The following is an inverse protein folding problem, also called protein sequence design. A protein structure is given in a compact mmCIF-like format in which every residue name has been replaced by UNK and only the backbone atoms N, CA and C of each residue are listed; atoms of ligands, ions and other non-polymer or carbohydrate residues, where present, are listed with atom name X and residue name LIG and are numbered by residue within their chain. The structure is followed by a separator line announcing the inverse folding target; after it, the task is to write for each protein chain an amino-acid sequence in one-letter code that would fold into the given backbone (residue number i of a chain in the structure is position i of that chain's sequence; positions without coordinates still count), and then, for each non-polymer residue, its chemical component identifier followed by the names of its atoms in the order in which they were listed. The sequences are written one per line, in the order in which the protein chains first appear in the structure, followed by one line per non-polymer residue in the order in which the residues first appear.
data_IF_989599298761
#
_entry.id   IF_989599298761
#
_cell.length_a   1.000
_cell.length_b   1.000
_cell.length_c   1.000
_cell.angle_alpha   90.00
_cell.angle_beta   90.00
_cell.angle_gamma   90.00
#
_symmetry.space_group_name_H-M   'P 1'
#
loop_
_entity.id
_entity.type
_entity.pdbx_description
1 polymer ?
#
# COMPACT_ATOMS: atom_id res chain seq x y z
N UNK A 1 -11.04 -1.51 -22.56
CA UNK A 1 -9.95 -1.21 -23.17
C UNK A 1 -8.76 -1.78 -21.97
N UNK A 2 -7.55 -1.72 -22.64
CA UNK A 2 -6.79 -2.91 -21.48
C UNK A 2 -6.04 -2.13 -20.17
N UNK A 3 -6.05 -3.15 -19.58
CA UNK A 3 -6.05 -2.92 -18.11
C UNK A 3 -4.42 -3.30 -17.32
N UNK A 4 -4.07 -2.44 -17.03
CA UNK A 4 -2.85 -2.45 -16.11
C UNK A 4 -2.51 -2.12 -14.73
N UNK A 5 -1.84 -3.16 -14.02
CA UNK A 5 -1.36 -3.18 -12.45
C UNK A 5 -0.43 -2.37 -12.24
N UNK A 6 -0.12 -1.12 -11.12
CA UNK A 6 0.49 -0.78 -10.82
C UNK A 6 0.83 -0.86 -9.13
N UNK A 7 1.09 -1.49 -8.77
CA UNK A 7 1.83 -1.91 -7.93
C UNK A 7 2.87 -0.64 -6.70
N UNK A 8 2.50 -0.19 -5.74
CA UNK A 8 4.06 0.74 -5.44
C UNK A 8 4.11 -0.04 -3.96
N UNK A 9 5.63 0.26 -4.31
CA UNK A 9 5.87 -0.77 -3.56
C UNK A 9 7.79 0.16 -2.61
N UNK A 10 7.35 1.59 -2.62
CA UNK A 10 8.44 2.31 -1.96
C UNK A 10 8.15 2.48 -0.69
N UNK A 11 7.51 1.85 -0.04
CA UNK A 11 7.65 1.97 2.10
C UNK A 11 8.35 1.43 1.94
N UNK A 12 8.78 1.80 3.72
CA UNK A 12 10.12 1.11 4.68
C UNK A 12 9.01 0.09 5.64
N UNK A 13 8.06 -0.05 5.70
CA UNK A 13 7.12 -0.52 7.07
C UNK A 13 7.74 -0.70 8.45
N UNK A 14 8.51 0.91 8.82
CA UNK A 14 9.38 0.23 10.19
C UNK A 14 8.52 0.06 11.17
N UNK A 15 7.22 -0.06 11.51
CA UNK A 15 6.19 -0.77 12.34
C UNK A 15 6.71 -2.17 13.04
N UNK A 16 7.11 -2.88 11.44
CA UNK A 16 7.27 -3.82 11.75
C UNK A 16 8.76 -5.06 12.18
N UNK A 17 9.47 -3.16 12.74
CA UNK A 17 10.80 -3.59 13.44
C UNK A 17 10.56 -4.47 14.34
N UNK A 18 11.19 -5.63 14.77
CA UNK A 18 12.69 -5.82 14.24
C UNK A 18 12.93 -6.39 12.78
N UNK A 19 11.72 -7.33 12.33
CA UNK A 19 11.40 -7.88 10.66
C UNK A 19 11.91 -7.19 9.52
N UNK A 20 10.98 -5.62 10.20
CA UNK A 20 11.17 -4.96 8.76
C UNK A 20 12.49 -3.86 8.83
N UNK A 21 13.32 -3.89 8.05
CA UNK A 21 14.49 -3.48 8.25
C UNK A 21 14.73 -2.71 6.44
N UNK A 22 15.40 -2.30 6.49
CA UNK A 22 16.05 -1.29 5.20
C UNK A 22 16.37 -2.55 4.56
N UNK A 23 17.08 -3.43 4.68
CA UNK A 23 17.29 -4.51 4.18
C UNK A 23 16.31 -5.76 3.47
N UNK A 24 15.36 -5.61 4.64
CA UNK A 24 14.27 -6.51 4.12
C UNK A 24 13.04 -5.77 4.74
N UNK A 25 12.13 -4.83 3.91
CA UNK A 25 10.99 -3.87 4.11
C UNK A 25 10.12 -5.03 3.96
N UNK A 26 8.93 -4.30 4.88
CA UNK A 26 7.79 -5.12 5.04
C UNK A 26 6.77 -5.66 3.88
N UNK A 27 7.43 -5.14 2.62
CA UNK A 27 6.57 -5.51 1.44
C UNK A 27 7.05 -7.06 1.35
N UNK A 28 8.67 -7.49 1.58
CA UNK A 28 9.13 -8.47 1.34
C UNK A 28 9.01 -9.64 2.82
N UNK A 29 7.71 -9.06 3.84
CA UNK A 29 7.71 -10.11 4.90
C UNK A 29 6.27 -11.24 4.27
N UNK A 30 6.91 -12.09 4.74
CA UNK A 30 5.61 -13.77 4.90
C UNK A 30 4.49 -13.09 6.11
N UNK A 31 3.95 -11.89 6.22
CA UNK A 31 3.06 -12.09 7.28
C UNK A 31 1.57 -12.94 7.55
N UNK A 32 1.40 -13.35 6.29
CA UNK A 32 -0.03 -14.26 6.14
C UNK A 32 0.28 -15.71 6.53
N UNK A 33 1.66 -16.44 6.05
CA UNK A 33 2.23 -17.45 6.33
C UNK A 33 2.24 -17.87 4.92
N UNK A 34 1.45 -17.12 3.58
CA UNK A 34 1.50 -17.93 2.55
C UNK A 34 2.55 -17.83 1.81
N UNK A 35 2.80 -16.69 1.39
CA UNK A 35 3.66 -15.75 0.83
C UNK A 35 4.46 -14.40 1.40
N UNK A 36 5.37 -14.02 0.69
CA UNK A 36 6.06 -12.29 1.25
C UNK A 36 4.90 -11.40 0.61
N UNK A 37 4.14 -10.61 1.20
CA UNK A 37 3.05 -9.61 1.06
C UNK A 37 3.17 -8.95 -0.85
N UNK A 38 4.16 -8.76 -1.20
CA UNK A 38 4.15 -8.26 -2.78
C UNK A 38 3.96 -9.55 -3.48
N UNK A 39 4.26 -10.62 -3.46
CA UNK A 39 3.53 -11.91 -4.27
C UNK A 39 1.96 -11.86 -4.03
N UNK A 40 2.22 -12.11 -2.60
CA UNK A 40 0.49 -12.27 -2.29
C UNK A 40 -0.79 -10.87 -3.28
N UNK A 41 -0.10 -9.83 -3.75
CA UNK A 41 -0.51 -8.67 -4.30
C UNK A 41 -0.75 -9.23 -5.31
N UNK A 42 0.51 -9.32 -6.30
CA UNK A 42 0.71 -9.83 -7.73
C UNK A 42 -0.10 -10.93 -7.42
N UNK A 43 0.18 -11.69 -7.51
CA UNK A 43 -0.97 -13.23 -7.50
C UNK A 43 -2.54 -12.75 -7.43
N UNK A 44 -2.75 -11.93 -6.59
CA UNK A 44 -4.24 -12.10 -6.51
C UNK A 44 -4.85 -11.34 -7.66
N UNK A 45 -3.88 -10.78 -8.81
CA UNK A 45 -4.40 -9.75 -9.72
C UNK A 45 -4.64 -10.86 -11.33
N UNK A 46 -4.61 -11.93 -11.00
CA UNK A 46 -4.83 -13.29 -11.78
C UNK A 46 -5.91 -12.94 -12.66
N UNK A 47 -7.20 -12.92 -11.57
CA UNK A 47 -8.91 -12.86 -12.25
C UNK A 47 -8.95 -11.18 -12.99
N UNK A 48 -7.77 -10.52 -12.92
CA UNK A 48 -8.10 -8.83 -13.19
C UNK A 48 -7.76 -8.74 -14.39
N UNK A 49 -5.87 -9.32 -14.38
CA UNK A 49 -5.38 -8.78 -15.43
C UNK A 49 -3.97 -9.72 -15.71
N UNK A 50 -3.78 -10.18 -16.73
CA UNK A 50 -2.37 -11.00 -16.53
C UNK A 50 -1.10 -10.31 -16.09
N UNK A 51 -0.08 -11.25 -15.55
CA UNK A 51 0.71 -11.17 -14.90
C UNK A 51 1.83 -9.94 -15.44
N UNK A 52 1.89 -10.26 -17.25
CA UNK A 52 2.83 -9.65 -17.84
C UNK A 52 2.12 -7.89 -18.14
N UNK A 53 1.18 -7.74 -17.56
CA UNK A 53 0.42 -6.04 -17.53
C UNK A 53 0.49 -5.60 -16.40
N UNK A 54 1.41 -6.48 -15.52
CA UNK A 54 1.70 -5.76 -14.16
C UNK A 54 2.94 -4.77 -14.06
N UNK A 55 3.04 -3.37 -13.37
CA UNK A 55 3.67 -3.10 -13.07
C UNK A 55 4.50 -2.95 -11.57
N UNK A 56 5.50 -3.08 -11.10
CA UNK A 56 5.87 -2.52 -9.70
C UNK A 56 6.63 -1.39 -10.11
N UNK A 57 6.40 -0.61 -8.96
CA UNK A 57 7.21 0.95 -8.69
C UNK A 57 7.93 0.94 -7.78
N UNK A 58 9.42 1.05 -7.47
CA UNK A 58 9.77 0.69 -5.85
C UNK A 58 11.08 1.58 -6.32
N UNK A 59 12.06 2.06 -4.88
CA UNK A 59 12.77 2.66 -4.81
C UNK A 59 14.08 1.72 -5.56
N UNK A 60 15.41 2.54 -6.35
CA UNK A 60 17.01 1.91 -6.68
C UNK A 60 16.98 0.39 -5.43
N UNK A 61 17.14 0.97 -4.19
CA UNK A 61 17.82 0.46 -3.16
C UNK A 61 16.87 -1.01 -3.30
N UNK A 62 16.02 -1.19 -3.81
CA UNK A 62 14.82 -2.39 -3.45
C UNK A 62 14.53 -3.25 -4.82
N UNK A 63 14.86 -2.23 -6.07
CA UNK A 63 14.66 -3.04 -6.77
C UNK A 63 15.35 -4.18 -7.36
N UNK A 64 16.52 -4.58 -7.11
CA UNK A 64 17.12 -5.58 -7.43
C UNK A 64 16.64 -7.02 -6.42
N UNK A 65 16.58 -6.63 -5.07
CA UNK A 65 16.00 -7.85 -4.64
C UNK A 65 14.17 -7.66 -4.79
N UNK A 66 13.17 -6.87 -5.53
CA UNK A 66 12.20 -7.08 -6.14
C UNK A 66 12.23 -7.77 -7.84
N UNK A 67 13.25 -7.65 -8.17
CA UNK A 67 13.41 -8.59 -9.40
C UNK A 67 13.62 -10.17 -8.90
N UNK A 68 14.84 -10.21 -7.94
CA UNK A 68 14.83 -11.22 -7.51
C UNK A 68 13.30 -12.10 -6.83
N UNK A 69 12.61 -11.18 -5.95
CA UNK A 69 11.95 -11.94 -5.01
C UNK A 69 10.60 -11.78 -5.76
N UNK A 70 10.72 -11.55 -6.77
CA UNK A 70 9.19 -11.35 -7.85
C UNK A 70 9.42 -12.57 -9.19
N UNK A 71 10.65 -12.83 -9.38
CA UNK A 71 11.52 -14.05 -10.46
C UNK A 71 10.03 -15.03 -10.85
N UNK A 72 9.91 -14.82 -12.65
CA UNK A 72 9.01 -15.59 -12.66
C UNK A 72 7.39 -14.87 -12.42
N UNK A 73 7.27 -13.83 -11.95
CA UNK A 73 6.04 -13.41 -11.64
C UNK A 73 5.75 -12.19 -12.47
N UNK A 74 6.75 -11.46 -12.63
CA UNK A 74 6.95 -9.81 -13.07
C UNK A 74 8.20 -9.83 -14.48
N UNK A 75 8.12 -9.35 -15.38
CA UNK A 75 9.32 -9.13 -16.35
C UNK A 75 9.61 -7.98 -15.49
N UNK A 76 10.99 -8.33 -15.32
CA UNK A 76 12.24 -6.75 -15.40
C UNK A 76 12.09 -5.73 -15.07
N UNK A 77 11.67 -5.37 -16.81
CA UNK A 77 11.67 -4.02 -17.21
C UNK A 77 10.43 -3.56 -16.81
N UNK A 78 9.05 -4.19 -16.36
CA UNK A 78 7.69 -3.83 -15.58
C UNK A 78 8.19 -3.64 -13.97
N UNK A 79 9.66 -3.41 -13.71
CA UNK A 79 10.19 -3.22 -12.28
C UNK A 79 10.61 -1.70 -12.36
N UNK A 80 9.97 -0.16 -12.19
CA UNK A 80 10.11 0.51 -12.33
C UNK A 80 11.17 1.26 -10.98
N UNK A 81 12.75 1.60 -11.00
CA UNK A 81 13.16 2.05 -10.15
C UNK A 81 13.18 3.77 -10.00
N UNK A 82 12.65 4.22 -8.95
CA UNK A 82 12.44 5.65 -8.09
C UNK A 82 14.31 5.61 -7.79
N UNK A 83 14.66 7.12 -8.04
CA UNK A 83 15.92 7.51 -7.64
C UNK A 83 15.81 8.01 -6.80
N UNK A 84 14.39 8.49 -6.27
CA UNK A 84 14.86 9.46 -4.79
C UNK A 84 12.52 9.28 -4.32
N UNK A 85 12.63 9.05 -3.18
CA UNK A 85 11.21 9.10 -2.58
C UNK A 85 10.87 10.03 -2.65
N UNK A 86 9.57 10.43 -3.99
CA UNK A 86 8.64 11.06 -3.90
C UNK A 86 6.84 11.61 -3.71
N UNK A 87 6.63 10.23 -2.65
CA UNK A 87 5.53 9.93 -2.03
C UNK A 87 4.78 9.51 -3.67
N UNK A 88 3.38 9.50 -3.36
CA UNK A 88 2.39 8.57 -4.24
C UNK A 88 2.03 8.97 -5.74
N UNK A 89 2.09 10.57 -5.44
CA UNK A 89 2.36 11.06 -6.90
C UNK A 89 2.99 10.82 -7.90
N UNK A 90 4.22 10.93 -7.15
CA UNK A 90 5.48 10.97 -8.17
C UNK A 90 5.58 9.36 -8.94
N UNK A 91 5.34 8.78 -8.41
CA UNK A 91 5.29 7.02 -8.17
C UNK A 91 4.14 6.91 -9.31
N UNK A 92 3.08 6.82 -9.21
CA UNK A 92 1.56 6.91 -10.13
C UNK A 92 1.78 7.75 -11.49
N UNK A 93 2.82 8.97 -11.04
CA UNK A 93 2.46 9.87 -12.82
C UNK A 93 3.81 8.98 -13.59
N UNK A 94 4.78 8.08 -12.93
CA UNK A 94 5.74 8.10 -13.68
C UNK A 94 5.41 6.46 -14.05
N UNK A 95 5.02 5.61 -13.42
CA UNK A 95 4.00 4.26 -14.03
C UNK A 95 2.92 4.71 -15.52
N UNK A 96 1.94 5.82 -15.04
CA UNK A 96 1.49 6.40 -16.51
C UNK A 96 2.28 6.95 -17.76
N UNK A 97 2.66 7.85 -17.40
CA UNK A 97 4.08 8.67 -18.32
C UNK A 97 4.80 6.76 -19.05
N UNK A 98 4.91 5.68 -18.05
CA UNK A 98 5.56 4.58 -18.88
C UNK A 98 4.96 3.64 -19.42
N UNK A 99 3.78 3.24 -19.06
CA UNK A 99 2.33 3.03 -19.84
C UNK A 99 1.73 3.55 -20.86
N UNK A 100 1.58 4.60 -20.60
CA UNK A 100 1.58 5.57 -22.25
C UNK A 100 2.45 5.38 -23.43
N UNK A 101 3.74 5.67 -22.85
CA UNK A 101 4.47 5.34 -23.94
C UNK A 101 4.94 4.07 -24.82
N UNK A 102 4.52 2.69 -23.53
CA UNK A 102 4.94 1.39 -24.24
C UNK A 102 3.72 0.92 -25.02
N UNK A 103 2.78 0.97 -24.37
CA UNK A 103 1.43 0.47 -24.45
C UNK A 103 0.40 1.38 -25.33
N UNK A 104 0.02 2.54 -24.97
CA UNK A 104 -0.96 3.75 -25.47
C UNK A 104 -1.77 4.04 -24.16
N UNK A 105 -3.22 4.29 -24.07
CA UNK A 105 -3.76 4.83 -22.71
C UNK A 105 -4.22 3.47 -22.83
N UNK A 106 -4.41 3.40 -21.35
CA UNK A 106 -5.24 1.84 -20.41
C UNK A 106 -5.81 2.75 -19.29
N UNK A 107 -6.67 1.47 -18.62
CA UNK A 107 -6.96 1.50 -17.15
C UNK A 107 -5.95 1.13 -16.46
N UNK A 108 -5.78 1.94 -15.72
CA UNK A 108 -4.49 1.63 -14.31
C UNK A 108 -5.43 1.50 -13.39
N UNK A 109 -5.27 0.05 -12.52
CA UNK A 109 -5.44 -0.16 -11.24
C UNK A 109 -4.62 -0.05 -10.40
N UNK A 110 -4.42 0.91 -9.42
CA UNK A 110 -3.14 0.63 -8.44
C UNK A 110 -3.41 0.42 -7.07
N UNK A 111 -2.42 -0.34 -6.76
CA UNK A 111 -2.41 -1.31 -5.51
C UNK A 111 -1.08 -0.73 -4.31
N UNK A 112 -1.58 -0.91 -3.45
CA UNK A 112 -0.06 -1.19 -1.96
C UNK A 112 0.19 -2.38 -2.52
N UNK A 113 1.25 -2.72 -1.98
CA UNK A 113 2.42 -3.65 -1.93
C UNK A 113 2.43 -4.89 -1.20
N UNK A 114 1.58 -3.97 0.00
CA UNK A 114 1.87 -4.82 1.38
C UNK A 114 0.32 -4.84 2.12
N UNK A 115 -0.87 -4.53 1.67
CA UNK A 115 -1.92 -4.52 2.01
C UNK A 115 -3.05 -6.34 2.20
N UNK A 116 -3.44 -6.30 2.98
CA UNK A 116 -3.58 -7.71 2.77
C UNK A 116 -5.59 -7.78 2.86
N UNK A 117 -5.74 -8.53 1.82
CA UNK A 117 -7.18 -9.16 1.15
C UNK A 117 -7.78 -10.55 1.94
N UNK A 118 -8.79 -10.32 2.67
CA UNK A 118 -8.80 -11.57 3.08
C UNK A 118 -10.01 -12.53 2.39
N UNK A 119 -10.77 -11.90 1.42
CA UNK A 119 -11.78 -12.40 0.64
C UNK A 119 -11.46 -12.16 -1.15
N UNK A 120 -10.57 -12.63 -1.85
CA UNK A 120 -10.19 -12.42 -3.26
C UNK A 120 -11.34 -12.19 -4.18
N UNK A 121 -12.23 -13.04 -3.88
CA UNK A 121 -13.13 -13.28 -4.98
C UNK A 121 -14.07 -12.05 -5.06
N UNK A 122 -14.82 -11.40 -3.84
CA UNK A 122 -14.98 -10.56 -3.91
C UNK A 122 -14.48 -8.76 -4.13
N UNK A 123 -13.44 -8.93 -3.99
CA UNK A 123 -12.10 -7.82 -4.31
C UNK A 123 -12.24 -8.24 -5.50
N UNK A 124 -11.66 -8.87 -6.55
CA UNK A 124 -12.43 -9.29 -8.22
C UNK A 124 -13.14 -8.85 -8.35
N UNK A 125 -14.26 -9.20 -7.70
CA UNK A 125 -15.86 -8.56 -8.65
C UNK A 125 -15.96 -6.86 -8.41
N UNK A 126 -15.59 -6.29 -6.99
CA UNK A 126 -15.48 -5.07 -6.75
C UNK A 126 -14.15 -4.56 -7.79
N UNK A 127 -13.03 -4.83 -8.14
CA UNK A 127 -12.47 -4.33 -9.13
C UNK A 127 -12.59 -4.12 -10.74
N UNK A 128 -13.51 -5.43 -10.68
CA UNK A 128 -13.65 -5.68 -12.23
C UNK A 128 -14.77 -4.60 -12.41
N UNK A 129 -16.02 -3.70 -11.34
CA UNK A 129 -16.71 -3.16 -11.45
C UNK A 129 -16.08 -1.78 -11.27
N UNK A 130 -14.68 -1.61 -10.59
CA UNK A 130 -14.62 -0.70 -10.79
C UNK A 130 -13.77 0.08 -12.26
N UNK A 131 -13.41 -1.14 -12.99
CA UNK A 131 -12.36 -0.91 -14.40
C UNK A 131 -14.15 -0.45 -15.61
N UNK A 132 -14.85 -0.62 -15.10
CA UNK A 132 -15.99 -0.81 -15.18
C UNK A 132 -16.55 0.89 -15.97
N UNK A 133 -16.63 1.25 -14.49
CA UNK A 133 -16.72 2.37 -14.41
C UNK A 133 -16.17 3.56 -15.38
N UNK A 134 -14.55 3.09 -14.90
CA UNK A 134 -14.16 4.15 -15.50
C UNK A 134 -13.74 4.03 -16.77
N UNK A 135 -14.25 3.02 -17.32
CA UNK A 135 -14.50 2.68 -19.15
C UNK A 135 -15.75 3.32 -19.32
N UNK A 136 -17.21 3.31 -18.29
CA UNK A 136 -17.98 4.20 -18.75
C UNK A 136 -18.37 5.42 -18.75
N UNK A 137 -17.18 6.07 -17.32
CA UNK A 137 -17.30 7.53 -17.22
C UNK A 137 -15.98 8.42 -17.29
N UNK A 138 -14.70 8.13 -17.38
CA UNK A 138 -13.80 8.72 -17.43
C UNK A 138 -13.38 8.86 -16.08
N UNK A 139 -14.04 8.52 -14.99
CA UNK A 139 -13.94 9.12 -13.77
C UNK A 139 -12.65 8.65 -13.12
N UNK A 140 -12.30 9.23 -12.27
CA UNK A 140 -11.37 8.78 -10.83
C UNK A 140 -12.27 7.74 -10.08
N UNK A 141 -11.53 6.75 -9.85
CA UNK A 141 -12.51 5.61 -9.09
C UNK A 141 -11.27 5.54 -7.85
N UNK A 142 -11.69 5.08 -6.93
CA UNK A 142 -11.38 4.34 -5.52
C UNK A 142 -12.09 3.49 -4.79
N UNK A 143 -11.53 2.45 -4.62
CA UNK A 143 -12.38 2.04 -3.25
C UNK A 143 -12.90 2.33 -1.58
N UNK A 144 -14.02 2.64 -1.15
CA UNK A 144 -14.33 2.38 -0.40
C UNK A 144 -14.54 1.64 1.20
N UNK A 145 -13.80 1.39 1.87
CA UNK A 145 -13.75 -0.10 3.24
C UNK A 145 -15.00 0.82 3.90
N UNK A 146 -15.92 -0.06 4.70
CA UNK A 146 -16.45 -0.15 5.80
C UNK A 146 -15.76 0.37 6.99
N UNK A 147 -16.10 1.69 7.80
CA UNK A 147 -14.70 1.96 9.07
C UNK A 147 -15.89 0.89 10.53
N UNK A 148 -14.83 0.08 10.96
CA UNK A 148 -15.23 -0.61 12.16
C UNK A 148 -14.20 0.37 13.29
N UNK A 149 -13.45 1.25 13.14
CA UNK A 149 -12.88 2.08 14.48
C UNK A 149 -12.79 3.29 13.68
N UNK A 150 -12.12 4.51 14.83
CA UNK A 150 -11.74 6.16 14.39
C UNK A 150 -10.42 6.02 14.18
N UNK A 151 -9.84 5.62 12.96
CA UNK A 151 -8.58 5.27 12.44
C UNK A 151 -8.02 6.85 12.14
N UNK A 152 -7.21 7.34 12.62
CA UNK A 152 -6.45 8.84 12.55
C UNK A 152 -5.21 8.71 11.41
N UNK A 153 -4.80 7.17 11.15
CA UNK A 153 -3.80 6.37 9.89
C UNK A 153 -4.55 6.32 8.34
N UNK A 154 -5.83 6.84 8.59
CA UNK A 154 -6.72 6.21 6.95
C UNK A 154 -7.40 7.94 6.43
N UNK A 155 -7.29 7.62 5.08
CA UNK A 155 -8.67 9.00 4.54
C UNK A 155 -9.74 8.26 4.75
N UNK A 156 -10.91 9.12 4.77
CA UNK A 156 -12.15 9.03 5.19
C UNK A 156 -12.80 9.85 4.12
N UNK A 157 -14.12 9.08 3.21
CA UNK A 157 -14.66 9.29 2.10
C UNK A 157 -16.17 9.49 2.57
N UNK A 158 -16.84 10.52 1.67
CA UNK A 158 -18.11 11.01 2.35
C UNK A 158 -18.94 10.86 0.56
N UNK A 159 -19.61 9.98 0.25
CA UNK A 159 -20.24 9.69 -0.91
C UNK A 159 -21.89 9.60 -1.14
N UNK A 160 -22.41 9.37 -1.74
CA UNK A 160 -24.19 9.90 -2.19
C UNK A 160 -24.17 8.22 -3.40
N UNK A 161 -24.94 8.15 -3.14
CA UNK A 161 -25.67 6.79 -3.97
C UNK A 161 -26.04 7.58 -5.20
N UNK A 162 -25.72 7.06 -6.35
CA UNK A 162 -26.39 7.22 -7.42
C UNK A 162 -27.67 6.13 -8.26
N UNK A 163 -28.85 6.63 -8.56
CA UNK A 163 -29.17 5.62 -8.72
C UNK A 163 -29.06 4.82 -9.92
N UNK A 164 -30.06 3.38 -9.74
CA UNK A 164 -29.37 2.43 -10.77
C UNK A 164 -27.34 2.23 -10.83
N UNK A 165 -27.00 2.91 -10.38
CA UNK A 165 -25.56 2.70 -10.42
C UNK A 165 -24.99 1.61 -9.42
N UNK A 166 -23.79 1.07 -9.42
CA UNK A 166 -23.14 0.52 -8.11
C UNK A 166 -22.32 0.99 -7.53
N UNK A 167 -21.61 2.34 -7.88
CA UNK A 167 -20.82 3.33 -7.83
C UNK A 167 -21.54 4.09 -7.22
N UNK A 168 -20.83 4.70 -6.02
CA UNK A 168 -21.30 6.32 -5.24
C UNK A 168 -20.57 7.55 -5.78
N UNK A 169 -21.06 8.86 -5.93
CA UNK A 169 -20.13 10.25 -6.37
C UNK A 169 -19.58 10.39 -4.95
N UNK A 170 -18.18 10.51 -4.70
CA UNK A 170 -17.42 11.18 -3.58
C UNK A 170 -18.01 12.98 -3.61
N UNK A 171 -18.49 12.99 -2.52
CA UNK A 171 -18.69 14.52 -2.22
C UNK A 171 -17.48 15.01 -1.12
N UNK A 172 -16.88 14.24 -0.34
CA UNK A 172 -15.47 14.23 0.36
C UNK A 172 -14.49 13.46 0.67
N UNK A 173 -13.45 14.06 0.19
CA UNK A 173 -12.07 13.01 0.79
C UNK A 173 -11.16 14.27 1.66
N UNK A 174 -11.26 13.05 3.05
CA UNK A 174 -10.48 13.63 4.16
C UNK A 174 -9.01 12.71 4.31
N UNK A 175 -8.01 13.52 4.00
CA UNK A 175 -7.18 12.28 4.42
C UNK A 175 -6.62 12.10 6.22
N UNK A 176 -6.36 11.72 6.80
CA UNK A 176 -5.64 11.57 8.24
C UNK A 176 -6.24 12.26 9.15
N UNK A 177 -7.97 12.70 9.31
CA UNK A 177 -8.23 13.51 10.12
C UNK A 177 -7.80 13.64 11.87
N UNK A 178 -7.92 14.40 12.37
CA UNK A 178 -7.84 13.98 14.15
C UNK A 178 -8.82 13.23 13.97
N UNK A 179 -8.21 12.55 15.96
CA UNK A 179 -9.34 11.22 16.58
C UNK A 179 -10.58 12.10 16.90
N UNK A 180 -10.75 13.47 17.01
CA UNK A 180 -12.36 13.64 17.44
C UNK A 180 -13.11 14.05 16.15
N UNK A 181 -12.39 14.01 14.94
CA UNK A 181 -13.27 14.15 13.81
C UNK A 181 -13.54 12.64 12.83
N UNK A 182 -12.55 11.84 13.42
CA UNK A 182 -12.41 10.22 13.09
C UNK A 182 -13.76 9.81 13.47
N UNK A 183 -13.81 9.54 15.03
CA UNK A 183 -15.05 9.51 15.58
C UNK A 183 -16.36 10.26 15.25
N UNK A 184 -16.10 11.19 14.58
CA UNK A 184 -17.17 11.89 14.65
C UNK A 184 -18.00 11.33 12.96
N UNK A 185 -16.76 10.81 12.15
CA UNK A 185 -17.27 10.41 10.59
C UNK A 185 -17.68 8.53 11.16
N UNK A 186 -16.84 8.28 12.29
CA UNK A 186 -17.58 6.76 12.49
C UNK A 186 -18.80 6.62 12.88
N UNK A 187 -19.44 7.79 13.94
CA UNK A 187 -21.04 7.71 14.38
C UNK A 187 -21.73 7.84 13.95
N UNK A 188 -21.17 8.91 12.34
CA UNK A 188 -22.10 9.14 11.22
C UNK A 188 -22.59 8.20 10.57
N UNK A 189 -21.92 7.31 10.22
CA UNK A 189 -22.06 5.88 9.51
C UNK A 189 -21.93 6.31 8.00
N UNK A 190 -21.70 7.78 7.36
CA UNK A 190 -21.69 7.90 6.19
C UNK A 190 -20.66 8.45 5.83
N UNK A 191 -19.43 7.86 6.34
CA UNK A 191 -18.17 7.72 5.84
C UNK A 191 -17.22 6.55 5.67
N UNK A 192 -16.70 5.89 4.39
CA UNK A 192 -15.77 5.02 4.26
C UNK A 192 -14.37 5.45 4.82
N UNK A 193 -13.84 4.08 4.96
CA UNK A 193 -12.08 4.05 4.88
C UNK A 193 -11.81 4.18 3.01
N UNK A 194 -10.42 5.57 2.92
CA UNK A 194 -9.95 5.19 1.77
C UNK A 194 -8.91 3.80 1.80
N UNK A 195 -9.02 2.89 0.82
CA UNK A 195 -8.35 1.58 0.85
C UNK A 195 -6.67 1.92 0.37
N UNK A 196 -6.66 3.45 -0.15
CA UNK A 196 -5.66 3.16 -1.16
C UNK A 196 -5.30 2.99 -2.89
N UNK A 197 -6.40 1.91 -3.10
CA UNK A 197 -6.64 1.41 -4.64
C UNK A 197 -7.73 2.27 -4.80
N UNK A 198 -6.97 2.41 -6.05
CA UNK A 198 -7.54 3.49 -6.91
C UNK A 198 -7.54 2.89 -8.56
N UNK A 199 -9.11 3.41 -9.41
CA UNK A 199 -8.64 3.17 -10.84
C UNK A 199 -9.10 4.36 -11.50
N UNK A 200 -8.49 4.62 -13.12
CA UNK A 200 -8.60 5.60 -13.43
C UNK A 200 -7.73 5.20 -15.00
N UNK A 201 -7.94 5.99 -15.75
CA UNK A 201 -7.13 5.82 -17.10
C UNK A 201 -5.76 6.53 -17.22
N UNK A 202 -4.87 5.95 -17.95
CA UNK A 202 -3.21 6.56 -17.28
C UNK A 202 -3.66 7.98 -18.46
N UNK A 203 -4.67 8.79 -19.44
CA UNK A 203 -4.33 10.05 -19.65
C UNK A 203 -5.26 10.91 -18.67
N UNK A 204 -6.55 10.17 -18.09
CA UNK A 204 -7.49 10.72 -17.04
C UNK A 204 -6.72 11.23 -16.38
N UNK A 205 -5.37 10.42 -15.45
CA UNK A 205 -5.01 10.69 -14.11
C UNK A 205 -3.60 11.85 -14.30
N UNK A 206 -3.45 11.85 -15.34
CA UNK A 206 -1.88 12.85 -15.85
C UNK A 206 -2.82 14.41 -16.61
N UNK A 207 -4.36 14.18 -16.91
CA UNK A 207 -4.80 15.30 -17.29
C UNK A 207 -5.20 16.35 -15.59
N UNK A 208 -5.18 15.49 -14.60
CA UNK A 208 -5.31 15.68 -13.47
C UNK A 208 -4.30 16.23 -12.82
N UNK A 209 -2.70 15.50 -13.22
CA UNK A 209 -1.67 16.23 -12.83
C UNK A 209 -1.39 17.57 -13.56
N UNK A 210 -2.16 18.04 -14.33
CA UNK A 210 -1.97 19.06 -15.49
C UNK A 210 -2.93 20.24 -14.77
N UNK A 211 -3.95 19.81 -13.97
CA UNK A 211 -4.56 20.57 -13.79
C UNK A 211 -4.61 21.24 -12.29
N UNK A 212 -3.75 20.16 -11.43
CA UNK A 212 -4.10 20.26 -9.59
C UNK A 212 -2.50 19.96 -9.30
N UNK A 213 -1.61 19.66 -9.78
CA UNK A 213 0.12 19.56 -9.73
C UNK A 213 0.53 19.87 -10.95
N UNK A 214 0.76 20.98 -11.35
CA UNK A 214 1.32 21.35 -12.78
C UNK A 214 2.83 21.60 -12.77
N UNK A 215 3.62 21.03 -11.38
CA UNK A 215 4.94 21.21 -11.27
C UNK A 215 5.16 19.94 -11.40
N UNK A 216 4.60 19.04 -10.98
CA UNK A 216 4.79 17.37 -10.36
C UNK A 216 4.81 16.95 -12.33
N UNK A 217 3.63 17.58 -12.82
CA UNK A 217 3.41 17.10 -14.29
C UNK A 217 4.49 17.81 -15.09
N UNK A 218 4.80 18.74 -14.80
CA UNK A 218 6.05 19.56 -15.72
C UNK A 218 7.39 18.67 -15.52
N UNK A 219 7.89 17.82 -14.83
CA UNK A 219 8.70 16.78 -14.32
C UNK A 219 8.55 15.82 -14.81
N UNK A 220 7.08 15.60 -14.66
CA UNK A 220 6.53 13.64 -15.24
C UNK A 220 6.94 13.71 -16.64
N UNK A 221 6.64 15.18 -17.94
CA UNK A 221 6.62 15.50 -18.92
C UNK A 221 8.11 15.39 -19.34
N UNK A 222 8.89 15.77 -18.87
CA UNK A 222 10.42 15.79 -19.00
C UNK A 222 11.01 14.35 -18.81
N UNK A 223 10.32 13.40 -17.89
CA UNK A 223 10.63 12.09 -18.11
C UNK A 223 10.15 11.35 -19.14
N UNK A 224 9.06 11.52 -19.36
CA UNK A 224 7.92 10.80 -20.49
C UNK A 224 8.53 10.97 -21.51
N UNK A 225 9.07 12.20 -22.23
CA UNK A 225 10.09 12.59 -23.48
C UNK A 225 11.18 11.69 -23.89
N UNK A 226 11.92 11.66 -22.38
CA UNK A 226 12.95 11.18 -22.41
C UNK A 226 12.86 9.18 -22.97
N UNK A 227 11.67 8.96 -22.36
CA UNK A 227 11.69 7.49 -22.54
C UNK A 227 11.89 7.04 -23.97
N UNK A 228 12.45 5.60 -24.09
CA UNK A 228 12.75 4.90 -24.37
C UNK A 228 13.89 5.45 -25.52
N UNK A 229 14.53 6.48 -25.40
CA UNK A 229 16.31 7.11 -25.86
C UNK A 229 17.22 6.89 -24.95
N UNK A 230 18.57 7.12 -25.43
CA UNK A 230 19.75 7.31 -24.99
C UNK A 230 19.89 7.90 -23.51
N UNK A 231 18.65 9.03 -23.06
CA UNK A 231 18.81 9.58 -22.06
C UNK A 231 17.86 9.51 -20.92
N UNK A 232 16.85 8.61 -21.53
CA UNK A 232 16.51 8.23 -20.80
C UNK A 232 16.46 8.23 -19.00
N UNK A 233 17.79 7.33 -18.60
CA UNK A 233 18.46 7.35 -17.34
C UNK A 233 19.12 8.34 -16.62
N UNK A 234 19.51 9.48 -17.33
CA UNK A 234 20.59 10.40 -17.14
C UNK A 234 19.17 11.42 -17.04
N UNK A 235 18.05 11.46 -17.74
CA UNK A 235 16.72 12.56 -16.97
C UNK A 235 16.27 11.87 -15.82
N UNK A 236 15.54 10.61 -16.02
CA UNK A 236 15.09 10.17 -15.05
C UNK A 236 15.91 10.54 -13.32
N UNK A 237 16.91 10.41 -13.53
CA UNK A 237 18.02 11.00 -12.06
C UNK A 237 18.37 12.45 -12.01
N UNK A 238 18.22 13.09 -12.89
CA UNK A 238 18.05 14.32 -13.40
C UNK A 238 16.89 15.02 -12.40
N UNK A 239 15.61 14.57 -13.00
CA UNK A 239 14.64 15.65 -12.67
C UNK A 239 13.79 14.56 -12.02
N UNK A 240 13.48 13.77 -11.54
CA UNK A 240 12.91 12.74 -10.74
C UNK A 240 13.07 13.19 -9.01
N UNK A 241 13.69 13.22 -8.27
CA UNK A 241 14.53 13.70 -7.64
C UNK A 241 14.05 15.39 -7.10
N UNK A 242 13.45 16.16 -8.34
CA UNK A 242 13.47 17.77 -8.06
C UNK A 242 11.47 17.51 -8.16
N UNK A 243 11.06 16.44 -8.32
CA UNK A 243 9.43 16.50 -8.07
C UNK A 243 8.91 16.54 -6.76
N UNK A 244 8.18 17.93 -6.89
CA UNK A 244 7.55 18.18 -5.17
C UNK A 244 7.03 16.48 -4.51
N UNK A 245 7.10 16.54 -3.34
CA UNK A 245 6.90 15.14 -2.18
C UNK A 245 5.29 15.68 -2.18
N UNK A 246 4.89 14.67 -2.78
CA UNK A 246 3.27 14.88 -2.42
C UNK A 246 2.48 13.66 -2.47
N UNK A 247 1.59 13.31 -1.81
CA UNK A 247 0.94 12.37 -2.23
C UNK A 247 -0.47 12.40 -3.28
N UNK A 248 -0.90 11.31 -3.61
CA UNK A 248 -2.12 11.22 -5.12
C UNK A 248 -2.86 11.89 -4.24
N UNK A 249 -3.39 11.20 -3.05
CA UNK A 249 -4.15 11.65 -1.76
C UNK A 249 -4.85 13.22 -1.38
N UNK A 250 -3.44 13.65 -1.27
CA UNK A 250 -3.92 15.20 -0.70
C UNK A 250 -3.82 15.69 -2.12
N UNK A 251 -2.82 15.51 -3.25
CA UNK A 251 -2.61 16.27 -4.65
C UNK A 251 -3.97 16.37 -5.32
N UNK A 252 -4.31 15.04 -5.21
CA UNK A 252 -5.19 14.98 -6.64
C UNK A 252 -7.01 14.80 -5.92
N UNK A 253 -6.96 13.48 -5.06
CA UNK A 253 -8.24 12.74 -4.57
C UNK A 253 -8.83 13.78 -3.64
N UNK A 254 -8.48 14.62 -2.88
CA UNK A 254 -9.35 15.62 -2.04
C UNK A 254 -9.36 16.82 -2.64
N UNK A 255 -9.15 17.41 -4.10
CA UNK A 255 -9.39 18.02 -4.64
C UNK A 255 -9.84 18.25 -6.12
N UNK A 256 -9.62 16.88 -6.59
CA UNK A 256 -9.97 16.84 -7.67
C UNK A 256 -12.07 16.26 -7.80
N UNK A 257 -12.85 16.77 -8.99
CA UNK A 257 -14.04 16.75 -9.08
C UNK A 257 -14.55 15.49 -9.97
N UNK A 258 -15.88 15.16 -9.40
CA UNK A 258 -16.34 13.79 -9.92
C UNK A 258 -15.63 12.70 -9.70
N UNK A 259 -15.08 12.18 -8.51
CA UNK A 259 -14.62 11.30 -8.33
C UNK A 259 -15.60 10.43 -7.94
N UNK A 260 -15.32 8.95 -8.22
CA UNK A 260 -16.51 7.78 -7.94
C UNK A 260 -15.75 6.86 -7.03
N UNK A 261 -16.66 6.48 -5.82
CA UNK A 261 -16.37 5.46 -5.07
C UNK A 261 -17.29 3.93 -5.01
N UNK A 262 -16.25 2.76 -5.45
CA UNK A 262 -17.26 1.57 -4.87
C UNK A 262 -17.35 0.98 -3.49
N UNK A 263 -17.66 0.56 -3.04
CA UNK A 263 -17.96 0.06 -1.24
C UNK A 263 -16.94 -1.42 -1.76
N UNK A 264 -16.12 -2.16 -0.58
CA UNK A 264 -15.79 -3.17 -0.88
C UNK A 264 -15.93 -3.82 0.57
N UNK A 265 -16.13 -4.79 0.54
CA UNK A 265 -16.43 -5.55 1.64
C UNK A 265 -15.73 -7.15 1.89
N UNK A 266 -14.23 -6.79 1.05
CA UNK A 266 -13.45 -7.69 1.47
C UNK A 266 -12.45 -8.28 2.22
N UNK A 267 -12.58 -7.72 3.43
CA UNK A 267 -11.65 -7.83 4.55
C UNK A 267 -10.07 -7.31 4.69
N UNK A 268 -10.20 -6.39 3.74
CA UNK A 268 -9.06 -4.90 3.59
C UNK A 268 -8.19 -4.91 5.03
N UNK A 269 -7.42 -4.79 4.75
CA UNK A 269 -6.82 -4.68 5.92
C UNK A 269 -5.14 -4.11 5.28
N UNK A 270 -4.64 -2.86 6.17
CA UNK A 270 -3.33 -2.19 5.84
C UNK A 270 -2.33 -3.11 6.40
N UNK A 271 -2.30 -3.81 7.32
CA UNK A 271 -1.53 -4.99 8.28
C UNK A 271 -0.45 -3.55 8.75
N UNK A 272 -0.86 -2.60 9.43
CA UNK A 272 -0.08 -1.26 9.75
C UNK A 272 0.88 -1.46 10.79
N UNK A 273 1.04 -2.98 11.82
CA UNK A 273 1.66 -2.99 12.61
C UNK A 273 1.37 -4.32 13.28
N UNK A 274 2.39 -4.42 14.59
CA UNK A 274 2.07 -6.19 15.05
C UNK A 274 0.14 -6.16 15.74
N UNK A 275 0.11 -5.08 16.46
CA UNK A 275 -1.45 -5.06 16.45
C UNK A 275 -2.51 -5.60 15.93
N UNK A 276 -2.36 -5.29 14.34
CA UNK A 276 -3.17 -5.55 13.22
C UNK A 276 -3.09 -7.04 12.72
N UNK A 277 -2.25 -8.03 13.39
CA UNK A 277 -1.77 -9.25 12.81
C UNK A 277 -3.19 -10.03 12.93
N UNK A 278 -4.11 -9.81 13.33
CA UNK A 278 -5.69 -10.66 13.59
C UNK A 278 -6.51 -10.59 12.54
N UNK A 279 -5.77 -9.57 11.64
CA UNK A 279 -6.65 -9.79 10.24
C UNK A 279 -5.90 -10.51 9.30
N UNK A 280 -4.51 -11.04 9.59
CA UNK A 280 -3.78 -11.79 8.43
C UNK A 280 -4.01 -13.02 9.07
N UNK A 281 -4.11 -13.45 10.43
CA UNK A 281 -3.45 -14.87 11.13
C UNK A 281 -4.34 -15.40 12.07
N UNK A 282 -4.58 -16.94 12.52
CA UNK A 282 -5.87 -17.16 13.60
C UNK A 282 -4.65 -17.15 14.69
N UNK A 283 -5.86 -16.61 15.65
CA UNK A 283 -6.13 -16.99 17.42
C UNK A 283 -6.16 -18.09 17.56
N UNK A 284 -5.15 -18.34 18.49
CA UNK A 284 -5.50 -19.42 19.29
C UNK A 284 -6.64 -19.91 20.36
N UNK A 285 -6.74 -21.24 21.04
CA UNK A 285 -7.77 -20.50 21.97
C UNK A 285 -7.58 -19.70 23.28
N UNK A 286 -6.36 -19.05 23.33
CA UNK A 286 -5.53 -18.43 24.13
C UNK A 286 -5.82 -16.72 23.99
N UNK A 287 -5.99 -16.52 22.34
CA UNK A 287 -6.09 -15.49 21.87
C UNK A 287 -4.77 -15.25 21.26
N UNK A 288 -3.72 -16.32 21.03
CA UNK A 288 -2.64 -15.62 20.89
C UNK A 288 -2.54 -16.53 19.50
N UNK A 289 -1.18 -15.39 18.90
CA UNK A 289 -0.79 -15.41 17.36
C UNK A 289 0.67 -15.49 17.37
N UNK A 290 1.06 -16.93 16.79
CA UNK A 290 2.37 -17.67 17.22
C UNK A 290 2.83 -17.83 15.69
N UNK A 291 3.98 -18.01 15.12
CA UNK A 291 5.24 -18.24 14.16
C UNK A 291 6.45 -18.65 14.75
N UNK A 292 6.71 -19.62 13.78
CA UNK A 292 8.23 -19.76 14.47
C UNK A 292 8.30 -21.37 15.41
N UNK A 293 9.16 -21.18 16.08
CA UNK A 293 9.92 -21.91 17.36
C UNK A 293 8.99 -21.41 18.66
N UNK A 294 8.07 -21.71 18.87
CA UNK A 294 7.17 -20.85 19.86
C UNK A 294 6.80 -21.88 21.06
N UNK A 295 6.61 -21.98 22.32
CA UNK A 295 6.59 -22.21 23.54
C UNK A 295 5.60 -21.83 24.60
N UNK A 296 4.62 -21.63 24.55
CA UNK A 296 3.39 -20.88 25.16
C UNK A 296 2.99 -21.50 26.27
N UNK A 297 3.50 -20.99 27.48
CA UNK A 297 2.70 -21.64 28.62
C UNK A 297 1.83 -20.78 29.26
N UNK A 298 0.40 -20.96 29.64
CA UNK A 298 -0.04 -19.60 30.34
C UNK A 298 -0.26 -18.37 29.87
N UNK A 299 -0.02 -17.92 28.49
CA UNK A 299 0.17 -17.35 28.01
C UNK A 299 -0.92 -16.81 27.63
N UNK A 300 -1.44 -15.29 26.80
CA UNK A 300 -2.77 -15.22 26.25
C UNK A 300 -2.76 -13.62 25.53
N UNK A 301 -3.38 -13.76 24.77
CA UNK A 301 -3.59 -12.40 23.93
C UNK A 301 -2.26 -11.59 22.92
N UNK A 302 -1.48 -12.85 23.06
CA UNK A 302 0.11 -12.22 22.70
C UNK A 302 0.71 -12.68 21.28
N UNK A 303 1.26 -11.42 20.96
CA UNK A 303 1.99 -11.59 19.28
C UNK A 303 3.56 -12.50 19.00
N UNK A 304 3.77 -13.50 19.04
CA UNK A 304 4.95 -14.38 18.92
C UNK A 304 5.36 -14.67 17.85
N UNK A 305 6.65 -14.18 17.42
CA UNK A 305 6.77 -14.19 16.31
C UNK A 305 8.44 -14.57 16.02
N UNK A 306 8.46 -16.06 16.14
CA UNK A 306 9.92 -16.70 16.81
C UNK A 306 10.98 -16.78 15.42
N UNK A 307 12.67 -16.51 15.20
CA UNK A 307 12.93 -17.40 13.50
C UNK A 307 13.23 -18.08 13.92
N UNK A 308 15.10 -18.69 14.74
CA UNK A 308 16.18 -19.89 14.62
C UNK A 308 16.05 -20.01 16.12
N UNK A 309 15.64 -19.39 16.61
CA UNK A 309 15.11 -19.74 18.30
C UNK A 309 14.33 -20.13 18.75
N UNK A 310 14.26 -21.18 19.76
CA UNK A 310 13.28 -20.93 20.46
C UNK A 310 13.11 -20.24 21.35
N UNK A 311 11.18 -19.13 21.21
CA UNK A 311 10.62 -18.27 22.10
C UNK A 311 9.96 -19.14 23.31
N UNK A 312 10.15 -19.16 24.68
CA UNK A 312 9.37 -19.32 25.62
C UNK A 312 8.83 -18.44 25.70
N UNK A 313 7.56 -18.04 26.42
CA UNK A 313 6.71 -17.32 27.06
C UNK A 313 5.67 -18.29 28.37
N UNK A 314 6.00 -17.55 29.38
CA UNK A 314 5.49 -18.10 30.38
C UNK A 314 4.36 -17.16 31.11
N UNK A 315 3.21 -17.25 31.51
CA UNK A 315 2.47 -16.93 32.52
C UNK A 315 2.46 -15.24 32.35
N UNK A 316 2.30 -14.61 31.10
CA UNK A 316 2.86 -13.31 30.29
C UNK A 316 1.26 -13.38 29.63
N UNK A 317 0.74 -12.14 29.21
CA UNK A 317 -0.48 -11.50 28.44
C UNK A 317 -0.37 -10.60 27.42
N UNK A 318 -1.41 -10.10 26.67
CA UNK A 318 -0.95 -8.96 26.04
C UNK A 318 0.48 -8.22 25.53
N UNK A 319 1.41 -9.29 25.05
CA UNK A 319 2.84 -9.04 24.75
C UNK A 319 2.84 -9.04 23.52
N UNK A 320 3.73 -8.48 22.74
CA UNK A 320 4.38 -8.62 21.23
C UNK A 320 5.34 -9.14 21.54
N UNK A 321 5.87 -10.02 21.21
CA UNK A 321 7.10 -10.80 20.98
C UNK A 321 7.86 -11.16 19.89
N UNK A 322 8.92 -10.24 19.35
CA UNK A 322 9.77 -10.44 18.11
C UNK A 322 11.07 -10.90 17.89
N UNK A 323 11.31 -11.63 17.31
CA UNK A 323 12.93 -12.21 16.69
C UNK A 323 12.67 -11.91 15.75
N UNK A 324 13.70 -10.59 15.30
CA UNK A 324 14.45 -9.91 14.29
C UNK A 324 15.81 -11.04 13.73
N UNK A 325 16.83 -10.28 13.43
CA UNK A 325 18.25 -11.27 12.85
C UNK A 325 18.87 -10.56 14.20
N UNK A 326 18.54 -9.63 14.47
CA UNK A 326 20.19 -9.07 15.71
C UNK A 326 19.40 -8.29 16.57
N UNK A 327 18.42 -8.70 16.76
CA UNK A 327 17.37 -7.61 17.83
C UNK A 327 16.01 -8.72 18.23
N UNK A 328 15.79 -8.13 19.61
CA UNK A 328 14.41 -8.47 19.97
C UNK A 328 13.52 -7.47 20.56
N UNK A 329 12.51 -7.34 19.63
CA UNK A 329 11.24 -6.60 20.65
C UNK A 329 10.43 -7.37 21.48
N UNK A 330 10.02 -6.40 22.38
CA UNK A 330 9.36 -6.76 23.60
C UNK A 330 8.08 -5.98 23.63
N UNK A 331 6.98 -5.45 23.46
CA UNK A 331 6.11 -4.23 23.96
C UNK A 331 4.77 -4.74 24.22
N UNK A 332 3.90 -3.93 25.25
CA UNK A 332 2.81 -4.74 25.15
C UNK A 332 1.84 -4.54 23.79
N UNK A 333 1.04 -5.28 23.47
CA UNK A 333 0.31 -5.13 22.15
C UNK A 333 -0.66 -3.84 21.58
N UNK A 334 -0.83 -2.96 22.96
CA UNK A 334 -1.44 -1.52 22.65
C UNK A 334 -0.53 -0.68 22.37
N UNK A 335 0.58 -1.04 22.23
CA UNK A 335 1.81 0.23 22.37
C UNK A 335 2.33 -0.55 20.96
N UNK A 336 2.39 -1.34 20.41
CA UNK A 336 3.26 -1.60 18.91
C UNK A 336 3.20 -0.36 17.58
N UNK A 337 1.77 1.07 17.87
CA UNK A 337 2.59 1.65 16.92
C UNK A 337 3.42 2.85 17.20
N UNK A 338 4.07 2.59 18.99
CA UNK A 338 5.03 3.42 19.27
C UNK A 338 6.56 2.67 19.00
N UNK A 339 6.53 1.34 18.16
CA UNK A 339 7.92 0.47 17.58
C UNK A 339 8.44 1.57 16.63
N UNK A 340 7.59 2.41 15.69
CA UNK A 340 8.67 3.66 15.08
C UNK A 340 9.60 4.44 15.71
N UNK A 341 8.86 4.52 17.11
CA UNK A 341 10.09 4.88 17.90
C UNK A 341 11.40 4.60 18.68
N UNK A 342 11.46 3.28 18.35
CA UNK A 342 12.39 2.13 18.35
C UNK A 342 13.77 2.79 17.11
N UNK A 343 12.74 2.72 15.88
CA UNK A 343 13.73 2.69 15.14
C UNK A 343 14.32 4.33 14.37
N UNK A 344 13.57 4.98 15.20
CA UNK A 344 14.31 6.55 15.45
C UNK A 344 14.70 6.98 15.98
N UNK A 345 15.20 6.06 17.34
CA UNK A 345 15.98 6.00 18.07
C UNK A 345 17.16 5.63 17.90
N UNK A 346 17.26 4.30 17.17
CA UNK A 346 18.57 4.08 16.65
C UNK A 346 19.25 4.57 15.54
N UNK A 347 18.39 5.38 14.60
CA UNK A 347 19.04 6.23 13.54
C UNK A 347 19.51 7.52 14.26
N UNK A 348 19.00 8.34 15.53
CA UNK A 348 19.73 9.36 16.21
C UNK A 348 20.68 8.53 16.67
N UNK A 349 20.64 7.72 17.36
CA UNK A 349 21.93 7.02 17.56
C UNK A 349 23.42 6.46 17.14
N UNK A 350 22.71 6.36 15.45
CA UNK A 350 24.04 5.85 14.73
C UNK A 350 23.73 4.55 14.60
N UNK A 351 23.07 3.57 15.18
CA UNK A 351 23.22 2.27 15.85
C UNK A 351 22.43 1.76 13.90
N UNK A 352 22.58 2.16 13.08
CA UNK A 352 22.31 1.58 11.55
C UNK A 352 22.07 0.24 11.17
N UNK A 353 23.10 -0.60 11.50
CA UNK A 353 23.01 -1.61 11.55
C UNK A 353 22.13 -2.77 12.13
N UNK A 354 21.39 -1.92 12.67
CA UNK A 354 19.89 -2.31 12.94
C UNK A 354 18.54 -2.07 12.51
N UNK A 355 18.40 -1.39 11.45
CA UNK A 355 17.63 -0.90 10.87
C UNK A 355 17.36 -1.51 9.52
#
# INVERSE_FOLDING_TARGET
MKTYGVIMAGGGGTRFWPLSTKAEPKQFLNLSGKDILVNETIDRQHDLMDQKDIFIVTNETQAKMMKERTAGRIAADHILAEPAARNTAACIGYAAMEILHKYGDGVMCIFAADAYIRDEAEYTRVMKEAVRAVEETDALVTIGIHPTFPSTGYGYIRSVEEAGKVWRKVEEFVEKPDLETAKSYLVSGSYAWNSGMFVWKASTILHYFEELLPDVYACLKQIGAALGTEKEQEVLHEVYPTIPKISVDYGIMERAKGVLMLEGDFGWNDVGSWDTLDAVRTRDAAGNISSGDTLLLDAKNCVVYGGKKLIAAVGVENLVIVEGRDSILVCPVDQAQRVKEVVETLEKEGRTERL
#
